data_IF_707737085601
#
_entry.id   IF_707737085601
#
_cell.length_a   1.000
_cell.length_b   1.000
_cell.length_c   1.000
_cell.angle_alpha   90.00
_cell.angle_beta   90.00
_cell.angle_gamma   90.00
#
_symmetry.space_group_name_H-M   'P 1'
#
loop_
_entity.id
_entity.type
_entity.pdbx_description
1 polymer ?
#
# COMPACT_ATOMS: atom_id res chain seq x y z
N UNK A 1 -9.60 -36.69 -30.11
CA UNK A 1 -10.50 -36.70 -28.79
C UNK A 1 -9.44 -36.12 -27.60
N UNK A 2 -10.04 -35.06 -26.88
CA UNK A 2 -9.53 -34.62 -25.93
C UNK A 2 -9.66 -32.93 -25.90
N UNK A 3 -10.37 -32.32 -26.54
CA UNK A 3 -10.77 -31.07 -26.25
C UNK A 3 -12.26 -30.58 -25.18
N UNK A 4 -12.06 -31.23 -24.24
CA UNK A 4 -13.26 -30.73 -23.40
C UNK A 4 -13.18 -29.72 -22.43
N UNK A 5 -13.13 -28.36 -22.98
CA UNK A 5 -14.29 -27.47 -22.34
C UNK A 5 -13.97 -26.95 -20.98
N UNK A 6 -12.81 -26.43 -20.96
CA UNK A 6 -12.84 -25.13 -19.59
C UNK A 6 -13.76 -23.84 -19.97
N UNK A 7 -14.97 -23.86 -20.69
CA UNK A 7 -15.99 -23.60 -20.57
C UNK A 7 -15.79 -22.59 -19.55
N UNK A 8 -15.21 -21.84 -19.25
CA UNK A 8 -15.26 -20.43 -17.79
C UNK A 8 -16.33 -19.57 -18.29
N UNK A 9 -16.89 -20.17 -17.70
CA UNK A 9 -18.37 -19.34 -17.71
C UNK A 9 -18.62 -18.01 -17.10
N UNK A 10 -17.97 -16.61 -17.28
CA UNK A 10 -17.97 -15.43 -16.80
C UNK A 10 -19.11 -15.89 -16.06
N UNK A 11 -19.10 -15.70 -14.53
CA UNK A 11 -20.56 -16.00 -13.50
C UNK A 11 -20.63 -13.91 -14.01
N UNK A 12 -21.83 -13.62 -14.80
CA UNK A 12 -22.27 -12.31 -14.93
C UNK A 12 -22.65 -11.94 -13.57
N UNK A 13 -22.81 -12.55 -12.19
CA UNK A 13 -23.37 -12.45 -11.12
C UNK A 13 -22.20 -11.83 -10.08
N UNK A 14 -21.01 -12.25 -10.39
CA UNK A 14 -19.61 -11.74 -9.28
C UNK A 14 -19.28 -10.36 -9.56
N UNK A 15 -19.27 -9.71 -8.45
CA UNK A 15 -18.96 -8.49 -8.68
C UNK A 15 -17.34 -8.19 -8.17
N UNK A 16 -16.55 -6.93 -8.75
CA UNK A 16 -15.29 -6.90 -8.10
C UNK A 16 -15.30 -6.97 -6.41
N UNK A 17 -16.34 -6.46 -5.89
CA UNK A 17 -16.28 -6.48 -4.21
C UNK A 17 -16.53 -8.19 -4.00
N UNK A 18 -17.39 -9.36 -4.65
CA UNK A 18 -16.91 -10.13 -3.90
C UNK A 18 -15.69 -10.78 -4.41
N UNK A 19 -15.06 -10.74 -5.33
CA UNK A 19 -13.47 -11.10 -5.55
C UNK A 19 -12.64 -10.30 -4.46
N UNK A 20 -12.87 -9.01 -4.19
CA UNK A 20 -11.95 -8.09 -2.71
C UNK A 20 -12.51 -9.34 -1.18
N UNK A 21 -13.45 -9.10 -1.20
CA UNK A 21 -13.91 -10.38 0.20
C UNK A 21 -13.09 -11.55 -0.20
N UNK A 22 -13.64 -12.58 -0.99
CA UNK A 22 -12.60 -13.52 -1.37
C UNK A 22 -10.74 -13.51 -0.93
N UNK A 23 -10.39 -12.68 -1.54
CA UNK A 23 -8.62 -11.87 -1.47
C UNK A 23 -8.56 -11.52 -0.48
N UNK A 24 -9.40 -10.48 0.82
CA UNK A 24 -9.44 -10.48 1.79
C UNK A 24 -9.57 -11.77 3.16
N UNK A 25 -9.84 -12.42 2.68
CA UNK A 25 -10.07 -14.08 3.35
C UNK A 25 -8.93 -15.28 3.04
N UNK A 26 -8.89 -15.60 1.75
CA UNK A 26 -8.03 -16.13 1.19
C UNK A 26 -6.22 -15.78 1.20
N UNK A 27 -6.19 -14.70 0.99
CA UNK A 27 -4.65 -13.54 0.25
C UNK A 27 -4.03 -13.13 1.11
N UNK A 28 -5.15 -12.03 2.21
CA UNK A 28 -4.48 -11.24 2.51
C UNK A 28 -3.61 -11.55 3.89
N UNK A 29 -4.21 -12.29 4.97
CA UNK A 29 -3.79 -13.04 6.38
C UNK A 29 -2.42 -13.60 5.92
N UNK A 30 -1.87 -13.91 4.82
CA UNK A 30 -0.70 -14.71 4.52
C UNK A 30 0.56 -13.49 4.13
N UNK A 31 0.19 -12.06 4.31
CA UNK A 31 0.82 -11.33 3.72
C UNK A 31 1.68 -10.35 5.26
N UNK A 32 2.89 -9.97 5.51
CA UNK A 32 3.16 -8.53 6.23
C UNK A 32 2.50 -7.70 6.50
N UNK A 33 2.12 -7.29 5.63
CA UNK A 33 1.11 -5.97 5.64
C UNK A 33 -0.44 -6.09 5.65
N UNK A 34 -0.56 -7.10 6.52
CA UNK A 34 -2.35 -7.36 6.15
C UNK A 34 -3.47 -6.85 6.25
N UNK A 35 -2.56 -6.06 8.10
CA UNK A 35 -3.37 -4.91 8.25
C UNK A 35 -3.96 -3.63 7.57
N UNK A 36 -3.03 -3.06 6.64
CA UNK A 36 -2.83 -2.13 5.77
C UNK A 36 -3.94 -2.48 4.62
N UNK A 37 -3.51 -3.57 4.26
CA UNK A 37 -4.18 -3.84 3.30
C UNK A 37 -5.59 -4.35 3.12
N UNK A 38 -5.30 -4.83 4.44
CA UNK A 38 -7.15 -4.73 4.98
C UNK A 38 -8.08 -3.84 4.99
N UNK A 39 -7.38 -2.66 5.74
CA UNK A 39 -8.29 -1.25 5.83
C UNK A 39 -7.89 -0.86 4.28
N UNK A 40 -7.24 -0.87 3.60
CA UNK A 40 -7.33 -0.34 1.77
C UNK A 40 -9.00 -1.25 1.15
N UNK A 41 -8.75 -2.83 1.30
CA UNK A 41 -9.77 -3.54 0.77
C UNK A 41 -11.34 -3.22 1.60
N UNK A 42 -11.43 -2.63 2.78
CA UNK A 42 -12.13 -2.74 3.16
C UNK A 42 -12.78 -1.12 3.03
N UNK A 43 -12.02 0.03 2.72
CA UNK A 43 -12.05 1.35 1.87
C UNK A 43 -12.93 1.29 0.56
N UNK A 44 -11.84 0.62 -0.32
CA UNK A 44 -12.48 -0.26 -1.50
C UNK A 44 -13.91 -0.56 -1.57
N UNK A 45 -14.14 -1.31 -0.97
CA UNK A 45 -15.44 -2.45 -0.68
C UNK A 45 -16.78 -0.78 -0.69
N UNK A 46 -16.62 0.71 -0.05
CA UNK A 46 -17.25 1.28 -0.11
C UNK A 46 -17.25 2.19 -0.94
N UNK A 47 -16.69 1.83 -2.18
CA UNK A 47 -16.92 2.27 -3.05
C UNK A 47 -17.62 2.13 -4.36
N UNK A 48 -18.28 2.81 -5.25
CA UNK A 48 -19.18 2.20 -6.29
C UNK A 48 -18.52 1.29 -6.96
N UNK A 49 -16.85 1.61 -7.75
CA UNK A 49 -16.35 0.20 -8.62
C UNK A 49 -16.69 -0.97 -7.52
N UNK A 50 -16.51 -1.46 -6.76
CA UNK A 50 -17.11 -2.53 -5.65
C UNK A 50 -18.54 -3.25 -6.27
N UNK A 51 -19.32 -2.63 -6.55
CA UNK A 51 -20.58 -3.29 -7.43
C UNK A 51 -20.41 -3.84 -8.53
N UNK A 52 -19.43 -3.27 -9.73
CA UNK A 52 -19.23 -3.78 -10.78
C UNK A 52 -19.07 -5.07 -10.92
N UNK A 53 -19.98 -5.73 -12.42
CA UNK A 53 -19.86 -7.23 -12.38
C UNK A 53 -18.29 -7.21 -13.18
N UNK A 54 -18.10 -8.50 -13.09
CA UNK A 54 -16.62 -8.74 -13.94
C UNK A 54 -16.67 -8.64 -15.06
N UNK A 55 -18.09 -9.41 -15.75
CA UNK A 55 -18.49 -8.90 -16.94
C UNK A 55 -18.41 -7.18 -17.88
N UNK A 56 -18.68 -6.10 -17.08
CA UNK A 56 -18.70 -5.09 -17.41
C UNK A 56 -17.14 -4.39 -16.78
N UNK A 57 -16.39 -5.11 -16.22
CA UNK A 57 -15.43 -4.46 -15.52
C UNK A 57 -14.37 -4.05 -16.86
N UNK A 58 -14.06 -3.10 -17.47
CA UNK A 58 -13.22 -2.83 -18.17
C UNK A 58 -12.36 -1.27 -18.66
N UNK A 59 -11.49 -1.00 -19.34
CA UNK A 59 -10.09 -0.12 -18.97
C UNK A 59 -11.22 1.51 -18.77
N UNK A 60 -12.26 1.56 -19.19
CA UNK A 60 -12.88 3.08 -19.14
C UNK A 60 -13.94 2.78 -17.64
N UNK A 61 -14.18 1.92 -17.00
CA UNK A 61 -14.71 1.98 -15.86
C UNK A 61 -13.57 2.18 -14.56
N UNK A 62 -12.58 1.08 -14.92
CA UNK A 62 -11.18 1.74 -14.14
C UNK A 62 -10.62 3.19 -14.50
N UNK A 63 -10.58 3.63 -15.57
CA UNK A 63 -10.32 4.94 -15.60
C UNK A 63 -11.44 5.97 -15.13
N UNK A 64 -12.36 5.85 -15.26
CA UNK A 64 -13.11 6.46 -14.19
C UNK A 64 -13.38 6.57 -12.66
N UNK A 65 -12.94 5.55 -12.29
CA UNK A 65 -12.36 5.08 -10.82
C UNK A 65 -11.10 6.39 -10.92
N UNK A 66 -10.22 6.22 -11.72
CA UNK A 66 -9.09 6.65 -11.20
C UNK A 66 -9.33 8.11 -11.13
N UNK A 67 -10.31 8.53 -11.74
CA UNK A 67 -10.29 10.00 -12.15
C UNK A 67 -11.28 10.49 -10.94
N UNK A 68 -12.29 10.05 -10.93
CA UNK A 68 -13.28 10.14 -9.20
C UNK A 68 -12.29 9.91 -7.84
N UNK A 69 -10.90 9.03 -7.89
CA UNK A 69 -10.08 8.86 -6.92
C UNK A 69 -9.15 9.92 -6.51
N UNK A 70 -8.66 10.37 -7.83
CA UNK A 70 -7.60 11.47 -7.84
C UNK A 70 -7.63 12.96 -6.83
N UNK A 71 -9.13 13.23 -6.02
CA UNK A 71 -9.03 14.12 -5.05
C UNK A 71 -8.55 14.08 -4.00
N UNK A 72 -8.43 12.57 -3.72
CA UNK A 72 -8.08 12.11 -2.61
C UNK A 72 -6.85 11.81 -2.31
N UNK A 73 -5.81 11.99 -3.83
CA UNK A 73 -4.39 11.97 -4.10
C UNK A 73 -3.76 11.12 -5.02
N UNK A 74 -2.84 11.30 -5.96
CA UNK A 74 -2.28 10.34 -6.78
C UNK A 74 -1.53 9.13 -5.56
N UNK A 75 -1.12 9.14 -5.10
CA UNK A 75 -0.24 8.03 -4.48
C UNK A 75 -1.50 7.23 -4.12
N UNK A 76 -2.95 7.66 -3.51
CA UNK A 76 -3.33 6.73 -3.15
C UNK A 76 -4.40 5.74 -3.99
N UNK A 77 -4.97 6.58 -5.08
CA UNK A 77 -5.44 6.29 -6.11
C UNK A 77 -4.23 5.15 -7.05
N UNK A 78 -3.05 5.21 -6.63
CA UNK A 78 -2.30 4.26 -7.46
C UNK A 78 -2.06 3.05 -6.73
N UNK A 79 -2.18 3.23 -4.98
CA UNK A 79 -2.25 1.91 -4.30
C UNK A 79 -3.29 1.38 -4.44
N UNK A 80 -4.66 1.61 -4.71
CA UNK A 80 -6.30 1.34 -5.02
C UNK A 80 -6.00 0.52 -6.45
N UNK A 81 -5.80 1.20 -7.48
CA UNK A 81 -4.86 0.59 -8.78
C UNK A 81 -4.18 -0.74 -8.70
N UNK A 82 -3.13 -0.41 -7.75
CA UNK A 82 -2.32 -2.15 -7.86
C UNK A 82 -2.78 -3.00 -7.32
N UNK A 83 -3.83 -2.94 -6.10
CA UNK A 83 -4.55 -3.73 -5.05
C UNK A 83 -5.68 -4.38 -5.83
N UNK A 84 -6.58 -3.63 -6.96
CA UNK A 84 -7.65 -3.61 -8.09
C UNK A 84 -6.83 -5.10 -8.91
N UNK A 85 -5.54 -4.42 -9.55
CA UNK A 85 -5.01 -5.27 -10.53
C UNK A 85 -4.54 -6.48 -9.99
N UNK A 86 -4.08 -6.62 -8.76
CA UNK A 86 -3.53 -7.68 -7.73
C UNK A 86 -4.49 -8.85 -7.78
N UNK A 87 -5.87 -8.26 -7.26
CA UNK A 87 -6.83 -9.03 -6.93
C UNK A 87 -7.20 -9.71 -8.02
N UNK A 88 -7.78 -8.96 -8.85
CA UNK A 88 -7.89 -9.35 -10.49
C UNK A 88 -6.95 -10.78 -11.14
N UNK A 89 -5.59 -10.57 -11.20
CA UNK A 89 -4.95 -10.91 -11.68
C UNK A 89 -4.00 -12.75 -10.57
N UNK A 90 -4.87 -12.40 -9.69
CA UNK A 90 -5.12 -13.53 -8.80
C UNK A 90 -6.19 -14.71 -9.07
N UNK A 91 -7.46 -13.46 -9.53
CA UNK A 91 -8.65 -14.18 -9.76
C UNK A 91 -8.49 -15.05 -10.81
N UNK A 92 -7.91 -14.26 -11.80
CA UNK A 92 -7.17 -15.03 -13.16
C UNK A 92 -6.61 -16.38 -13.20
N UNK A 93 -5.36 -16.38 -12.41
CA UNK A 93 -4.80 -17.40 -12.11
C UNK A 93 -4.91 -18.58 -11.11
N UNK A 94 -5.81 -18.35 -10.01
CA UNK A 94 -5.58 -19.03 -8.88
C UNK A 94 -6.94 -19.40 -8.92
N UNK A 95 -8.13 -18.77 -9.14
CA UNK A 95 -9.68 -18.47 -9.31
C UNK A 95 -10.25 -19.64 -10.14
N UNK A 96 -9.40 -19.56 -11.50
CA UNK A 96 -9.85 -19.61 -12.90
C UNK A 96 -11.10 -19.06 -13.33
N UNK A 97 -11.21 -17.73 -12.79
CA UNK A 97 -11.74 -16.57 -13.75
C UNK A 97 -11.25 -16.36 -15.17
N UNK A 98 -12.38 -16.50 -16.30
CA UNK A 98 -11.73 -15.65 -17.47
C UNK A 98 -11.86 -14.55 -17.21
N UNK A 99 -10.39 -14.14 -17.16
CA UNK A 99 -10.52 -12.30 -17.58
C UNK A 99 -9.19 -12.33 -18.71
N UNK A 100 -9.56 -12.13 -20.07
CA UNK A 100 -8.37 -12.13 -21.26
C UNK A 100 -6.98 -11.47 -20.85
N UNK A 101 -7.64 -10.28 -20.38
CA UNK A 101 -6.55 -9.11 -20.16
C UNK A 101 -6.76 -8.63 -18.64
N UNK A 102 -6.25 -8.22 -17.81
CA UNK A 102 -6.37 -7.32 -16.69
C UNK A 102 -6.51 -5.52 -16.79
N UNK A 103 -7.88 -5.54 -16.92
CA UNK A 103 -8.02 -4.17 -17.24
C UNK A 103 -7.73 -2.90 -16.94
N UNK A 104 -7.23 -3.47 -15.61
CA UNK A 104 -5.74 -1.81 -14.99
C UNK A 104 -4.71 -2.11 -15.83
N UNK A 105 -4.18 -2.70 -16.51
CA UNK A 105 -2.67 -2.71 -17.23
C UNK A 105 -2.78 -1.79 -18.41
N UNK A 106 -4.49 -1.96 -18.93
CA UNK A 106 -4.95 -0.96 -19.92
C UNK A 106 -4.56 0.10 -19.45
N UNK A 107 -4.73 0.82 -18.34
CA UNK A 107 -4.85 2.43 -17.33
C UNK A 107 -3.77 3.04 -17.31
N UNK A 108 -3.54 3.96 -17.58
CA UNK A 108 -2.14 4.86 -16.73
C UNK A 108 -2.45 5.29 -16.15
N UNK A 109 -1.09 4.73 -15.15
CA UNK A 109 -1.09 5.61 -13.53
C UNK A 109 -0.60 6.96 -13.65
N UNK A 110 -1.44 7.50 -12.48
CA UNK A 110 -1.35 8.44 -12.27
C UNK A 110 -0.06 9.24 -12.07
N UNK A 111 0.39 9.92 -12.44
CA UNK A 111 1.88 10.83 -11.65
C UNK A 111 1.68 11.25 -10.38
N UNK A 112 3.10 10.52 -9.86
CA UNK A 112 3.23 11.48 -8.78
C UNK A 112 3.93 12.58 -8.38
N UNK A 113 3.37 13.42 -7.69
CA UNK A 113 4.33 14.11 -7.36
C UNK A 113 5.92 13.87 -7.21
N UNK A 114 6.90 15.05 -7.38
CA UNK A 114 8.48 14.68 -7.04
C UNK A 114 8.98 14.27 -5.55
N UNK A 115 9.29 13.57 -5.49
CA UNK A 115 10.01 13.44 -3.76
C UNK A 115 10.35 14.32 -2.88
N UNK A 116 9.69 14.42 -2.03
CA UNK A 116 10.48 16.16 -1.01
C UNK A 116 12.41 15.74 -0.88
N UNK A 117 12.56 16.67 -1.24
CA UNK A 117 14.25 17.08 -1.59
C UNK A 117 14.85 17.82 -0.64
N UNK A 118 13.84 18.58 0.35
CA UNK A 118 14.23 19.51 1.31
C UNK A 118 14.97 18.40 2.86
N UNK A 119 16.65 18.84 2.82
CA UNK A 119 17.20 18.16 4.19
C UNK A 119 16.32 19.27 5.51
N UNK A 120 17.00 18.61 6.49
CA UNK A 120 16.59 19.25 7.56
C UNK A 120 18.06 20.17 7.93
N UNK A 121 17.98 21.31 8.19
CA UNK A 121 18.61 21.96 8.38
C UNK A 121 19.07 22.34 9.78
N UNK A 122 19.93 23.27 9.80
CA UNK A 122 20.35 23.62 11.46
C UNK A 122 19.19 24.71 12.14
N UNK A 123 18.56 25.35 11.54
CA UNK A 123 17.33 26.41 12.14
C UNK A 123 16.32 24.82 12.17
N UNK A 124 15.84 24.09 11.68
CA UNK A 124 14.84 23.41 11.45
C UNK A 124 15.37 23.00 12.74
N UNK A 125 16.32 21.71 12.91
CA UNK A 125 16.61 21.35 14.30
C UNK A 125 16.65 22.26 15.68
N UNK A 126 16.89 23.44 15.55
CA UNK A 126 16.78 24.16 16.50
C UNK A 126 15.76 24.69 16.89
N UNK A 127 14.85 24.86 15.68
CA UNK A 127 12.96 25.03 15.97
C UNK A 127 12.60 23.54 16.75
N UNK A 128 12.89 22.71 16.61
CA UNK A 128 12.53 21.08 17.09
C UNK A 128 12.85 20.96 18.43
N UNK A 129 13.89 21.28 18.98
CA UNK A 129 14.86 21.02 20.31
C UNK A 129 14.43 22.24 20.95
N UNK A 130 13.41 23.60 20.76
CA UNK A 130 12.81 24.29 21.94
C UNK A 130 11.46 23.84 21.74
N UNK A 131 10.95 23.74 20.66
CA UNK A 131 9.53 22.70 20.68
C UNK A 131 9.44 22.02 21.48
N UNK A 132 10.53 21.12 21.48
CA UNK A 132 10.79 19.87 22.83
C UNK A 132 10.61 19.90 24.19
N UNK A 133 11.13 21.20 24.50
CA UNK A 133 11.04 22.19 25.74
C UNK A 133 9.68 21.63 26.50
N UNK A 134 8.57 21.89 25.78
CA UNK A 134 7.75 21.89 26.47
C UNK A 134 6.56 20.30 26.37
N UNK A 135 7.25 19.77 25.89
CA UNK A 135 6.74 18.18 25.83
C UNK A 135 7.01 17.49 26.59
N UNK A 136 5.57 16.45 27.45
CA UNK A 136 6.23 15.94 28.53
C UNK A 136 7.19 14.56 28.26
N UNK A 137 6.87 14.25 27.28
CA UNK A 137 7.91 12.98 26.25
C UNK A 137 9.22 13.14 26.50
N UNK A 138 10.08 12.22 27.57
CA UNK A 138 11.38 12.82 27.74
C UNK A 138 12.36 12.06 27.06
N UNK A 139 12.05 11.26 26.32
CA UNK A 139 12.78 9.85 25.58
C UNK A 139 12.78 10.66 23.90
N UNK A 140 11.86 11.95 23.49
CA UNK A 140 11.26 12.14 22.55
C UNK A 140 12.91 12.82 21.91
N UNK A 141 13.38 13.56 22.40
CA UNK A 141 14.68 14.51 22.16
C UNK A 141 15.53 13.37 21.71
N UNK A 142 15.82 12.34 22.67
CA UNK A 142 17.71 11.67 22.37
C UNK A 142 17.40 11.05 21.15
N UNK A 143 15.88 10.21 21.03
CA UNK A 143 15.30 9.53 19.73
C UNK A 143 15.90 10.79 18.68
N UNK A 144 15.20 11.76 19.04
CA UNK A 144 15.70 12.94 17.17
C UNK A 144 16.80 13.02 17.17
N UNK A 145 17.31 13.66 18.62
CA UNK A 145 19.04 13.23 17.96
C UNK A 145 19.77 12.42 17.51
N UNK A 146 19.14 10.78 17.93
CA UNK A 146 20.15 9.68 17.28
C UNK A 146 19.73 9.68 15.59
N UNK A 147 18.29 9.79 15.19
CA UNK A 147 17.89 9.99 14.43
C UNK A 147 18.19 10.64 13.48
N UNK A 148 18.67 12.37 13.47
CA UNK A 148 19.49 12.56 12.62
C UNK A 148 20.96 12.69 12.25
N UNK A 149 21.55 11.59 13.44
CA UNK A 149 22.98 11.64 13.21
C UNK A 149 23.27 10.13 12.56
N UNK A 150 22.03 9.32 12.72
CA UNK A 150 22.37 8.21 12.55
C UNK A 150 21.55 7.75 11.10
N UNK A 151 20.80 8.56 10.48
CA UNK A 151 19.29 8.31 9.23
C UNK A 151 18.64 6.98 9.79
N UNK A 152 18.31 6.55 11.02
CA UNK A 152 17.86 5.60 11.08
C UNK A 152 16.32 5.72 10.79
N UNK A 153 15.61 4.71 10.66
CA UNK A 153 14.14 5.44 9.99
C UNK A 153 13.52 4.85 12.18
N UNK A 154 12.36 5.53 12.06
CA UNK A 154 11.72 5.74 13.32
C UNK A 154 11.71 4.03 13.52
N UNK A 155 10.97 2.96 13.33
CA UNK A 155 11.13 1.41 13.48
C UNK A 155 12.44 1.05 13.82
N UNK A 156 13.27 0.99 13.79
CA UNK A 156 14.48 0.93 13.43
C UNK A 156 15.35 1.11 15.09
N UNK A 157 15.13 2.66 15.18
CA UNK A 157 15.65 3.27 16.52
C UNK A 157 14.67 2.64 17.89
N UNK A 158 13.27 2.39 17.67
CA UNK A 158 12.67 1.91 18.78
C UNK A 158 12.81 0.48 19.03
N UNK A 159 13.52 0.14 18.15
CA UNK A 159 14.14 -1.44 18.36
C UNK A 159 15.49 -2.07 18.91
N UNK A 160 15.74 -0.55 18.63
CA UNK A 160 17.61 -1.16 18.96
C UNK A 160 18.05 -1.38 20.66
N UNK A 161 18.25 -1.98 20.68
CA UNK A 161 18.99 -2.65 21.89
C UNK A 161 20.50 -2.17 22.33
N UNK A 162 21.17 -2.52 23.59
CA UNK A 162 22.34 -2.21 24.20
C UNK A 162 23.28 -3.31 23.28
N UNK A 163 23.36 -4.56 23.08
CA UNK A 163 23.69 -5.02 22.54
C UNK A 163 24.07 -5.16 21.01
N UNK A 164 22.75 -4.17 20.19
CA UNK A 164 23.28 -3.95 19.12
C UNK A 164 24.36 -2.76 18.96
N UNK A 165 25.05 -2.51 19.88
CA UNK A 165 25.68 -0.51 20.01
C UNK A 165 27.04 -0.95 20.32
N UNK A 166 28.29 -0.85 19.42
CA UNK A 166 29.08 -1.21 20.10
C UNK A 166 30.00 0.56 19.77
N UNK A 167 30.44 0.79 21.13
CA UNK A 167 30.71 1.97 21.09
C UNK A 167 32.30 2.10 20.94
N UNK A 168 33.12 0.69 21.32
CA UNK A 168 34.13 1.14 21.09
C UNK A 168 35.02 1.12 19.35
N UNK A 169 34.04 0.39 18.54
CA UNK A 169 33.66 -0.03 17.14
C UNK A 169 33.21 1.10 16.75
N UNK A 170 32.34 2.27 17.01
CA UNK A 170 31.69 3.05 16.56
C UNK A 170 30.42 2.27 15.57
N UNK A 171 30.06 1.24 15.84
CA UNK A 171 29.32 0.81 14.81
C UNK A 171 27.60 0.27 15.38
N UNK A 172 26.85 0.50 14.89
CA UNK A 172 25.48 0.02 14.99
C UNK A 172 24.90 -0.75 14.44
N UNK A 173 24.39 -2.27 15.15
CA UNK A 173 23.82 -3.59 14.45
C UNK A 173 22.46 -3.11 13.93
N UNK A 174 21.80 -2.70 12.42
CA UNK A 174 20.70 -2.91 12.13
C UNK A 174 19.88 -4.27 12.24
N UNK A 175 18.70 -4.49 12.68
CA UNK A 175 18.02 -5.52 12.43
C UNK A 175 16.69 -5.60 11.26
#
# INVERSE_FOLDING_TARGET
>A
ELDQGLSGCVDKSVTLGDLLKRYLKEVTPHKKSSNKETCRINALLKRSISGVSLSNLNSAIISSYKYSRLADGARTTRYDLALIRHCLEFARLEWGYHLPTNPVDLVSKPKLNKPRDRRVGKEDIDTIMHALKHTKVTYLKPLILIAIETGLRQGELVKLMWCDVDLDSRLLKVK
#
